data_IF_897800002723
#
_entry.id   IF_897800002723
#
_cell.length_a   1.000
_cell.length_b   1.000
_cell.length_c   1.000
_cell.angle_alpha   90.00
_cell.angle_beta   90.00
_cell.angle_gamma   90.00
#
_symmetry.space_group_name_H-M   'P 1'
#
loop_
_entity.id
_entity.type
_entity.pdbx_description
1 polymer ?
#
# COMPACT_ATOMS: atom_id res chain seq x y z
N UNK A 1 23.96 -18.92 -24.82
CA UNK A 1 24.57 -17.72 -24.44
C UNK A 1 23.66 -16.78 -23.96
N UNK A 2 23.21 -16.98 -22.50
CA UNK A 2 22.38 -16.15 -22.08
C UNK A 2 22.22 -14.40 -22.37
N UNK A 3 21.55 -13.57 -22.56
CA UNK A 3 21.45 -11.98 -22.76
C UNK A 3 21.50 -11.42 -21.58
N UNK A 4 23.16 -11.00 -21.92
CA UNK A 4 23.72 -9.48 -20.41
C UNK A 4 22.81 -8.73 -20.60
N UNK A 5 22.23 -8.72 -19.50
CA UNK A 5 21.19 -7.95 -18.75
C UNK A 5 22.03 -6.77 -19.00
N UNK A 6 22.19 -5.49 -19.44
CA UNK A 6 22.40 -4.43 -19.49
C UNK A 6 22.74 -3.94 -17.49
N UNK A 7 23.61 -2.74 -17.21
CA UNK A 7 23.72 -2.64 -15.37
C UNK A 7 22.56 -1.70 -15.05
N UNK A 8 21.77 -2.38 -13.84
CA UNK A 8 20.54 -1.42 -14.02
C UNK A 8 20.68 -0.13 -14.16
N UNK A 9 21.76 1.14 -13.56
CA UNK A 9 22.29 2.24 -14.05
C UNK A 9 22.04 2.36 -15.44
N UNK A 10 22.96 1.35 -16.47
CA UNK A 10 22.78 1.82 -17.67
C UNK A 10 20.87 1.63 -18.29
N UNK A 11 19.96 0.63 -17.81
CA UNK A 11 19.06 0.50 -17.90
C UNK A 11 17.88 1.77 -16.93
N UNK A 12 18.43 2.40 -16.32
CA UNK A 12 17.56 3.32 -15.85
C UNK A 12 18.23 4.96 -16.48
N UNK A 13 19.38 4.93 -17.12
CA UNK A 13 19.53 6.08 -17.89
C UNK A 13 19.19 5.76 -19.18
N UNK A 14 18.91 4.55 -19.75
CA UNK A 14 18.05 4.45 -20.84
C UNK A 14 16.19 4.97 -20.80
N UNK A 15 15.68 5.31 -19.95
CA UNK A 15 14.22 5.50 -19.31
C UNK A 15 13.98 6.46 -20.12
N UNK A 16 12.97 7.00 -20.89
CA UNK A 16 12.46 8.61 -21.45
C UNK A 16 12.56 9.12 -20.38
N UNK A 17 12.47 10.74 -20.64
CA UNK A 17 12.26 11.89 -20.12
C UNK A 17 10.93 11.67 -19.06
N UNK A 18 9.96 11.35 -19.58
CA UNK A 18 8.14 11.55 -19.12
C UNK A 18 8.49 10.50 -18.13
N UNK A 19 8.66 9.14 -18.04
CA UNK A 19 8.80 8.48 -16.71
C UNK A 19 9.81 8.85 -15.88
N UNK A 20 10.77 9.88 -15.62
CA UNK A 20 11.27 10.58 -14.77
C UNK A 20 10.39 11.99 -14.18
N UNK A 21 9.80 12.28 -15.00
CA UNK A 21 8.64 13.28 -14.55
C UNK A 21 7.70 12.72 -14.24
N UNK A 22 7.06 11.40 -14.23
CA UNK A 22 6.15 10.59 -13.69
C UNK A 22 6.84 10.13 -12.33
N UNK A 23 8.44 10.13 -11.95
CA UNK A 23 8.96 9.18 -10.87
C UNK A 23 9.06 10.38 -9.51
N UNK A 24 9.30 11.72 -10.01
CA UNK A 24 9.41 12.92 -9.36
C UNK A 24 7.97 13.20 -8.82
N UNK A 25 6.86 13.63 -10.20
CA UNK A 25 5.02 13.73 -9.50
C UNK A 25 5.12 12.64 -8.23
N UNK A 26 5.14 11.51 -8.44
CA UNK A 26 4.94 10.34 -7.91
C UNK A 26 5.72 10.30 -6.31
N UNK A 27 6.90 10.87 -6.53
CA UNK A 27 7.82 10.68 -5.08
C UNK A 27 6.98 12.50 -4.54
N UNK A 28 6.74 13.42 -4.97
CA UNK A 28 5.94 14.76 -4.71
C UNK A 28 4.55 14.33 -3.93
N UNK A 29 4.31 13.63 -4.79
CA UNK A 29 2.32 13.14 -3.93
C UNK A 29 2.89 12.16 -2.84
N UNK A 30 3.48 11.49 -2.64
CA UNK A 30 3.69 10.53 -1.61
C UNK A 30 4.27 11.24 -0.79
N UNK A 31 5.59 12.56 -1.04
CA UNK A 31 6.44 13.28 -0.06
C UNK A 31 4.75 13.91 0.76
N UNK A 32 3.83 14.62 0.22
CA UNK A 32 3.23 15.64 0.58
C UNK A 32 2.18 14.37 1.05
N UNK A 33 1.98 13.41 1.29
CA UNK A 33 1.00 12.49 1.42
C UNK A 33 0.57 12.57 3.27
N UNK A 34 0.51 14.17 3.61
CA UNK A 34 0.72 14.88 4.97
C UNK A 34 -0.36 14.46 5.69
N UNK A 35 -1.62 14.47 5.71
CA UNK A 35 -3.21 14.51 6.28
C UNK A 35 -3.20 12.99 7.27
N UNK A 36 -3.21 11.90 5.86
CA UNK A 36 -4.01 10.60 5.98
C UNK A 36 -3.25 10.01 7.70
N UNK A 37 -1.60 9.89 7.26
CA UNK A 37 -1.10 9.38 8.89
C UNK A 37 -1.22 10.32 10.42
N UNK A 38 -1.88 11.47 9.93
CA UNK A 38 -2.23 12.60 11.54
C UNK A 38 -3.57 12.43 11.67
N UNK A 39 -4.76 12.16 10.76
CA UNK A 39 -5.76 12.61 10.76
C UNK A 39 -6.33 12.16 12.23
N UNK A 40 -5.83 10.97 12.68
CA UNK A 40 -6.34 10.09 13.62
C UNK A 40 -5.82 11.02 15.23
N UNK A 41 -5.07 11.53 14.54
CA UNK A 41 -4.43 12.64 16.06
C UNK A 41 -4.96 13.71 15.83
N UNK A 42 -5.20 14.34 14.64
CA UNK A 42 -5.70 15.47 14.04
C UNK A 42 -7.44 15.41 15.28
N UNK A 43 -7.81 14.77 14.65
CA UNK A 43 -9.63 14.28 15.14
C UNK A 43 -9.64 13.95 16.75
N UNK A 44 -8.56 13.36 17.07
CA UNK A 44 -9.18 13.51 18.65
C UNK A 44 -8.58 14.43 19.60
N UNK A 45 -7.53 15.60 19.05
CA UNK A 45 -6.85 16.79 19.16
C UNK A 45 -8.79 17.83 19.43
N UNK A 46 -9.06 17.36 18.48
CA UNK A 46 -10.75 18.23 18.40
C UNK A 46 -12.05 17.16 19.13
N UNK A 47 -11.45 16.22 19.85
CA UNK A 47 -12.76 15.99 20.84
C UNK A 47 -13.23 14.74 20.28
N UNK A 48 -13.20 14.25 19.03
CA UNK A 48 -13.61 13.12 18.60
C UNK A 48 -12.98 11.88 19.26
N UNK A 49 -13.78 10.59 19.09
CA UNK A 49 -13.18 9.33 20.29
C UNK A 49 -11.72 8.56 18.92
N UNK A 50 -11.18 7.85 19.37
CA UNK A 50 -10.41 7.04 18.56
C UNK A 50 -11.15 6.27 17.60
N UNK A 51 -12.19 5.72 18.03
CA UNK A 51 -12.89 4.97 17.18
C UNK A 51 -13.76 5.88 15.98
N UNK A 52 -14.25 6.70 16.06
CA UNK A 52 -14.92 7.95 15.35
C UNK A 52 -13.23 8.26 14.40
N UNK A 53 -12.41 8.62 14.80
CA UNK A 53 -11.07 8.90 13.76
C UNK A 53 -10.48 7.54 13.02
N UNK A 54 -11.16 6.32 13.63
CA UNK A 54 -10.50 5.05 12.31
C UNK A 54 -11.87 4.83 11.91
N UNK A 55 -12.88 5.35 11.52
CA UNK A 55 -14.12 5.42 10.74
C UNK A 55 -13.83 6.62 9.71
N UNK A 56 -13.15 7.33 9.97
CA UNK A 56 -12.19 8.39 9.03
C UNK A 56 -11.58 7.85 8.19
N UNK A 57 -10.55 6.97 8.85
CA UNK A 57 -9.76 6.38 7.96
C UNK A 57 -10.27 5.60 7.06
N UNK A 58 -11.32 4.66 8.30
CA UNK A 58 -12.12 3.84 6.62
C UNK A 58 -12.86 4.01 6.07
N UNK A 59 -13.44 5.36 6.03
CA UNK A 59 -14.41 6.00 4.76
C UNK A 59 -12.85 6.40 3.78
N UNK A 60 -12.11 6.61 3.84
CA UNK A 60 -10.58 6.88 2.98
C UNK A 60 -10.78 5.97 2.35
N UNK A 61 -10.67 4.87 3.29
CA UNK A 61 -9.91 3.23 2.41
C UNK A 61 -11.14 2.60 1.50
N UNK A 62 -12.61 3.37 1.60
CA UNK A 62 -13.65 2.92 1.27
C UNK A 62 -13.53 3.89 -0.63
N UNK A 63 -13.23 4.87 0.17
CA UNK A 63 -12.94 5.89 -1.35
C UNK A 63 -11.83 5.52 -2.16
N UNK A 64 -10.78 5.35 -1.82
CA UNK A 64 -9.86 4.35 -2.30
C UNK A 64 -10.04 3.26 -3.28
N UNK A 65 -10.81 2.46 -2.31
CA UNK A 65 -11.54 0.70 -2.88
C UNK A 65 -12.10 1.44 -4.44
N UNK A 66 -12.98 2.55 -4.04
CA UNK A 66 -13.57 2.67 -5.53
C UNK A 66 -12.94 3.77 -6.44
N UNK A 67 -11.86 4.07 -6.01
CA UNK A 67 -10.75 4.58 -6.74
C UNK A 67 -10.02 4.38 -7.85
N UNK A 68 -9.92 2.78 -7.52
CA UNK A 68 -9.39 2.04 -8.21
C UNK A 68 -10.11 1.58 -9.92
N UNK A 69 -11.48 1.66 -9.59
CA UNK A 69 -12.43 1.08 -10.70
C UNK A 69 -12.67 2.52 -12.02
N UNK A 70 -13.23 3.81 -10.96
CA UNK A 70 -12.85 5.26 -11.63
C UNK A 70 -11.86 5.22 -11.99
N UNK A 71 -10.61 4.99 -11.73
CA UNK A 71 -9.21 5.95 -12.20
C UNK A 71 -8.55 5.12 -13.13
N UNK A 72 -9.26 3.59 -13.56
CA UNK A 72 -9.08 3.05 -14.72
C UNK A 72 -9.89 3.22 -16.01
N UNK A 73 -10.67 3.27 -15.59
CA UNK A 73 -12.02 3.99 -16.47
C UNK A 73 -11.90 5.27 -16.73
N UNK A 74 -11.10 6.34 -16.40
CA UNK A 74 -11.38 7.46 -16.68
C UNK A 74 -9.61 7.70 -17.34
N UNK A 75 -8.77 6.46 -17.07
CA UNK A 75 -7.38 6.68 -17.75
C UNK A 75 -7.87 6.51 -19.12
N UNK A 76 -8.69 5.05 -19.51
CA UNK A 76 -8.83 4.74 -21.13
C UNK A 76 -10.08 5.60 -21.64
N UNK A 77 -10.87 6.67 -20.56
CA UNK A 77 -11.35 7.35 -21.19
C UNK A 77 -11.40 8.90 -21.71
N UNK A 78 -10.95 9.19 -20.10
CA UNK A 78 -10.38 10.80 -20.82
C UNK A 78 -8.63 10.48 -21.20
N UNK A 79 -8.14 9.89 -20.85
CA UNK A 79 -6.59 9.91 -21.26
C UNK A 79 -5.69 9.59 -19.97
N UNK A 80 -4.93 9.19 -20.00
CA UNK A 80 -3.87 9.32 -18.29
C UNK A 80 -3.42 10.07 -18.00
N UNK A 81 -2.99 11.31 -19.09
CA UNK A 81 -2.45 12.90 -18.18
C UNK A 81 -3.31 13.69 -17.34
N UNK A 82 -4.60 13.56 -18.72
CA UNK A 82 -6.50 14.50 -17.50
C UNK A 82 -6.64 13.39 -16.05
N UNK A 83 -6.75 12.48 -16.21
CA UNK A 83 -6.96 11.67 -14.99
C UNK A 83 -6.14 11.65 -13.96
N UNK A 84 -4.44 11.80 -14.18
CA UNK A 84 -3.70 11.99 -13.39
C UNK A 84 -3.91 13.19 -12.78
N UNK A 85 -4.04 14.45 -13.29
CA UNK A 85 -4.20 16.09 -13.20
C UNK A 85 -5.42 16.07 -12.51
N UNK A 86 -6.89 15.55 -12.53
CA UNK A 86 -8.21 15.79 -12.31
C UNK A 86 -8.30 14.99 -10.96
N UNK A 87 -7.61 14.10 -10.57
CA UNK A 87 -7.02 13.62 -9.41
C UNK A 87 -6.11 14.53 -8.19
N UNK A 88 -5.79 14.96 -8.89
CA UNK A 88 -3.95 15.54 -7.98
C UNK A 88 -5.08 16.88 -7.44
N UNK A 89 -5.98 17.67 -8.71
CA UNK A 89 -6.59 19.19 -8.19
C UNK A 89 -7.43 18.52 -7.64
N UNK A 90 -8.66 17.76 -7.47
CA UNK A 90 -9.76 17.30 -7.16
C UNK A 90 -9.43 16.59 -5.51
N UNK A 91 -8.38 15.67 -5.29
CA UNK A 91 -7.33 15.77 -4.31
C UNK A 91 -7.39 16.83 -3.25
N UNK A 92 -5.87 17.79 -4.30
CA UNK A 92 -5.93 18.94 -3.57
C UNK A 92 -7.20 19.42 -2.58
N UNK A 93 -7.62 19.84 -3.66
CA UNK A 93 -9.67 20.88 -3.04
C UNK A 93 -10.17 20.02 -1.88
N UNK A 94 -10.13 19.04 -2.14
CA UNK A 94 -10.19 17.90 -1.28
C UNK A 94 -9.77 17.56 0.84
N UNK A 95 -8.75 17.88 0.40
CA UNK A 95 -7.50 18.01 1.82
C UNK A 95 -8.07 19.42 2.29
N UNK A 96 -8.13 20.67 1.43
CA UNK A 96 -8.30 22.06 1.86
C UNK A 96 -9.72 21.91 2.73
N UNK A 97 -11.17 21.27 1.92
CA UNK A 97 -12.29 21.14 2.36
C UNK A 97 -11.91 20.21 3.86
N UNK A 98 -11.64 19.55 4.17
CA UNK A 98 -11.33 18.52 4.71
C UNK A 98 -10.86 18.59 6.29
N UNK A 99 -9.73 20.31 5.92
CA UNK A 99 -9.72 21.11 6.86
C UNK A 99 -10.40 21.89 7.54
N UNK A 100 -11.46 22.43 6.96
CA UNK A 100 -12.54 22.80 7.69
C UNK A 100 -13.67 22.32 8.18
N UNK A 101 -13.86 20.49 8.61
CA UNK A 101 -14.68 19.42 8.98
C UNK A 101 -14.59 19.93 10.15
N UNK A 102 -15.98 19.21 10.90
CA UNK A 102 -16.02 19.93 12.45
C UNK A 102 -17.05 18.96 13.02
N UNK A 103 -17.78 17.68 12.26
CA UNK A 103 -18.49 17.01 12.61
C UNK A 103 -17.84 15.93 12.22
N UNK A 104 -18.28 14.12 13.24
CA UNK A 104 -17.92 13.35 12.17
C UNK A 104 -19.02 13.58 10.80
N UNK A 105 -19.57 13.30 10.46
CA UNK A 105 -20.23 13.65 8.88
C UNK A 105 -19.75 13.94 7.98
N UNK A 106 -19.28 15.04 8.81
CA UNK A 106 -18.28 15.88 7.81
C UNK A 106 -17.05 15.64 7.69
N UNK A 107 -16.26 14.94 8.69
CA UNK A 107 -14.72 13.93 8.45
C UNK A 107 -14.80 12.46 7.09
N UNK A 108 -16.40 12.12 7.75
CA UNK A 108 -16.57 10.78 6.99
C UNK A 108 -16.76 11.18 5.10
N UNK A 109 -17.68 11.81 5.37
CA UNK A 109 -18.02 12.22 3.79
C UNK A 109 -16.66 12.59 3.05
N UNK A 110 -15.52 13.49 3.49
CA UNK A 110 -14.52 14.23 3.23
C UNK A 110 -12.97 13.31 2.78
N UNK A 111 -13.73 12.44 3.78
CA UNK A 111 -12.39 11.25 4.15
C UNK A 111 -13.03 10.57 2.68
N UNK A 112 -13.91 9.95 2.49
CA UNK A 112 -14.12 9.21 1.60
C UNK A 112 -14.02 9.71 0.26
N UNK A 113 -14.11 11.40 -0.23
CA UNK A 113 -13.82 12.04 -1.21
C UNK A 113 -12.55 12.00 -1.59
N UNK A 114 -11.68 11.79 -0.04
CA UNK A 114 -10.24 12.54 -0.42
C UNK A 114 -9.92 11.12 -0.87
N UNK A 115 -10.24 9.82 -0.03
CA UNK A 115 -9.72 8.83 -0.39
C UNK A 115 -9.91 8.38 -2.48
N UNK A 116 -11.19 8.47 -2.67
CA UNK A 116 -11.60 8.65 -4.23
C UNK A 116 -10.83 9.85 -5.21
N UNK A 117 -10.79 10.88 -4.73
CA UNK A 117 -10.23 11.95 -5.74
C UNK A 117 -8.51 11.47 -5.09
N UNK A 118 -7.71 11.46 -4.44
CA UNK A 118 -6.89 11.86 -4.36
C UNK A 118 -5.57 10.57 -4.85
N UNK A 119 -6.84 9.20 -4.80
CA UNK A 119 -6.07 8.08 -5.55
C UNK A 119 -6.75 7.56 -6.89
N UNK A 120 -7.13 7.80 -7.65
CA UNK A 120 -7.62 7.66 -9.04
C UNK A 120 -6.44 8.08 -10.13
N UNK A 121 -5.24 8.88 -9.54
CA UNK A 121 -4.10 8.56 -10.48
C UNK A 121 -3.33 7.81 -10.43
N UNK A 122 -3.34 6.46 -9.68
CA UNK A 122 -2.98 5.32 -9.45
C UNK A 122 -2.51 4.65 -10.67
N UNK A 123 -4.11 3.75 -11.11
CA UNK A 123 -3.87 3.47 -12.29
C UNK A 123 -3.45 3.94 -13.65
N UNK A 124 -3.75 5.31 -13.33
CA UNK A 124 -3.45 6.01 -14.38
C UNK A 124 -2.03 6.13 -14.63
N UNK A 125 -1.37 6.79 -13.95
CA UNK A 125 0.21 6.78 -13.29
C UNK A 125 0.55 5.12 -13.88
N UNK A 126 0.15 4.07 -13.47
CA UNK A 126 0.70 2.57 -13.93
C UNK A 126 0.46 2.04 -15.28
N UNK A 127 -0.84 2.51 -15.86
CA UNK A 127 -0.82 2.74 -17.06
C UNK A 127 0.15 3.78 -17.96
N UNK A 128 0.43 4.87 -17.95
CA UNK A 128 0.84 5.48 -18.59
C UNK A 128 2.57 5.14 -18.52
N UNK A 129 2.99 4.75 -17.11
CA UNK A 129 4.41 3.98 -17.16
C UNK A 129 4.30 2.67 -18.25
N UNK A 130 3.32 1.68 -18.39
CA UNK A 130 3.35 1.26 -18.94
C UNK A 130 3.48 1.25 -20.65
N UNK A 131 2.93 2.42 -20.94
CA UNK A 131 2.58 2.90 -22.38
C UNK A 131 4.06 3.64 -22.62
N UNK A 132 4.50 4.23 -21.35
CA UNK A 132 5.91 5.30 -21.92
C UNK A 132 7.10 3.81 -22.33
N UNK A 133 7.15 2.82 -21.53
CA UNK A 133 8.28 1.69 -21.45
C UNK A 133 8.02 0.59 -22.50
N UNK A 134 8.92 -0.04 -23.22
CA UNK A 134 8.94 -1.01 -23.99
C UNK A 134 8.74 -2.15 -23.03
N UNK A 135 8.49 -3.49 -23.18
CA UNK A 135 8.53 -4.27 -22.43
C UNK A 135 9.49 -4.84 -21.72
N UNK A 136 10.88 -5.34 -22.52
CA UNK A 136 11.87 -5.37 -21.93
C UNK A 136 12.14 -4.98 -20.61
N UNK A 137 11.61 -3.58 -20.49
CA UNK A 137 12.60 -2.55 -19.30
C UNK A 137 11.23 -1.94 -18.31
N UNK A 138 10.14 -2.69 -18.83
CA UNK A 138 9.29 -2.53 -17.55
C UNK A 138 9.54 -2.79 -16.30
N UNK A 139 9.54 -4.06 -15.92
CA UNK A 139 10.38 -4.37 -14.57
C UNK A 139 10.84 -3.04 -13.89
N UNK A 140 12.40 -2.77 -14.48
CA UNK A 140 13.01 -2.17 -13.95
C UNK A 140 12.41 -0.45 -14.05
N UNK A 141 11.28 -0.03 -14.76
CA UNK A 141 10.68 1.31 -14.47
C UNK A 141 9.59 0.73 -13.58
N UNK A 142 8.75 -0.02 -13.65
CA UNK A 142 8.14 -0.37 -12.14
C UNK A 142 8.88 -0.22 -11.14
N UNK A 143 9.69 -1.00 -11.06
CA UNK A 143 10.44 -1.36 -9.52
C UNK A 143 10.83 0.35 -9.38
N UNK A 144 11.76 1.40 -10.20
CA UNK A 144 12.06 2.55 -9.95
C UNK A 144 10.79 3.44 -9.43
N UNK A 145 9.69 3.44 -9.91
CA UNK A 145 8.57 4.43 -9.70
C UNK A 145 7.35 3.85 -8.25
N UNK A 146 8.22 2.56 -7.85
CA UNK A 146 7.87 2.07 -6.37
C UNK A 146 9.02 2.52 -5.85
N UNK A 147 10.25 2.77 -6.21
CA UNK A 147 11.08 3.51 -5.55
C UNK A 147 10.88 4.85 -5.29
N UNK A 148 10.58 5.79 -6.21
CA UNK A 148 10.00 6.98 -5.69
C UNK A 148 8.81 6.97 -4.83
N UNK A 149 7.97 6.19 -5.37
CA UNK A 149 6.76 6.16 -3.97
C UNK A 149 7.18 5.70 -2.30
N UNK A 150 8.59 4.91 -2.13
CA UNK A 150 8.93 4.77 -1.31
C UNK A 150 9.77 5.93 -0.51
N UNK A 151 10.16 6.18 -1.13
CA UNK A 151 11.26 7.57 -0.93
C UNK A 151 10.10 8.72 -0.35
N UNK A 152 9.09 9.00 -1.03
CA UNK A 152 7.96 10.16 -0.86
C UNK A 152 7.68 9.82 0.80
N UNK A 153 7.20 8.74 0.78
CA UNK A 153 6.55 7.45 2.22
C UNK A 153 7.92 7.65 3.17
N UNK A 154 9.18 7.69 2.88
CA UNK A 154 10.11 7.50 3.56
C UNK A 154 10.50 9.44 4.58
N UNK A 155 10.15 10.60 3.63
CA UNK A 155 10.44 11.53 4.26
C UNK A 155 9.22 12.14 4.32
N UNK A 156 7.79 11.91 4.20
CA UNK A 156 7.00 12.81 4.31
C UNK A 156 6.18 12.94 5.48
N UNK A 157 6.54 11.89 6.70
CA UNK A 157 6.24 11.54 7.70
C UNK A 157 6.49 12.53 9.31
N UNK A 158 7.93 12.37 8.24
CA UNK A 158 9.19 13.05 9.75
C UNK A 158 8.80 14.75 9.31
N UNK A 159 8.66 15.00 7.86
CA UNK A 159 8.06 16.11 7.48
C UNK A 159 6.73 17.46 8.23
N UNK A 160 5.83 15.91 8.10
CA UNK A 160 4.49 16.45 8.40
C UNK A 160 4.70 15.86 9.95
N UNK A 161 4.80 15.51 10.97
CA UNK A 161 5.47 15.63 12.01
C UNK A 161 6.00 17.33 12.99
N UNK A 162 6.84 17.38 11.51
CA UNK A 162 7.42 18.69 12.14
C UNK A 162 6.23 19.50 12.16
N UNK A 163 6.15 19.74 10.86
CA UNK A 163 4.14 20.92 10.60
C UNK A 163 3.89 20.82 11.34
N UNK A 164 3.28 19.88 11.98
CA UNK A 164 2.12 18.92 12.91
C UNK A 164 2.34 19.67 14.26
N UNK A 165 3.69 20.54 14.60
CA UNK A 165 3.97 20.27 15.95
C UNK A 165 3.78 22.35 16.16
N UNK A 166 3.82 22.53 15.00
CA UNK A 166 3.62 23.90 14.95
C UNK A 166 2.18 24.22 14.51
N UNK A 167 1.27 23.72 13.63
CA UNK A 167 0.09 23.65 13.14
C UNK A 167 -0.76 22.27 12.38
N UNK A 168 -1.72 21.94 12.33
CA UNK A 168 -2.49 20.90 11.57
C UNK A 168 -2.50 21.24 10.28
N UNK A 169 -3.32 22.89 10.20
CA UNK A 169 -3.29 23.30 8.58
C UNK A 169 -2.16 23.06 7.51
N UNK A 170 -1.07 23.50 8.46
CA UNK A 170 0.40 23.41 7.58
C UNK A 170 0.02 21.63 6.58
N UNK A 171 -0.40 21.09 7.16
CA UNK A 171 -0.65 19.26 7.01
C UNK A 171 -1.63 19.52 5.72
N UNK A 172 -2.95 20.28 5.62
CA UNK A 172 -3.48 20.06 4.73
C UNK A 172 -3.32 21.26 3.36
N UNK A 173 -2.78 21.58 3.98
CA UNK A 173 -2.26 22.93 3.09
C UNK A 173 -0.74 22.50 2.24
N UNK A 174 -0.11 21.78 2.75
CA UNK A 174 1.21 21.23 2.20
C UNK A 174 1.20 19.90 1.23
N UNK A 175 -0.22 19.39 1.79
CA UNK A 175 -0.49 18.13 1.25
C UNK A 175 -1.50 18.67 -0.67
N UNK A 176 -2.64 19.81 -0.11
CA UNK A 176 -2.74 19.88 -1.26
C UNK A 176 -2.15 21.06 -2.31
N UNK A 177 -0.77 21.65 -1.76
CA UNK A 177 0.40 22.31 -2.45
C UNK A 177 0.80 21.25 -3.07
N UNK A 178 1.52 19.77 -2.64
CA UNK A 178 2.31 18.93 -3.40
C UNK A 178 1.39 18.28 -4.77
N UNK A 179 0.24 18.37 -4.36
CA UNK A 179 -0.63 17.66 -5.56
C UNK A 179 -0.97 18.76 -6.38
N UNK A 180 -0.93 19.77 -6.05
CA UNK A 180 -1.32 20.72 -7.17
C UNK A 180 0.05 20.98 -7.89
N UNK A 181 0.97 21.24 -7.46
CA UNK A 181 2.32 20.90 -8.17
C UNK A 181 2.61 19.78 -8.92
N UNK A 182 2.35 18.20 -8.54
CA UNK A 182 2.27 17.21 -9.93
C UNK A 182 1.23 17.61 -10.51
N UNK A 183 0.21 17.93 -10.40
CA UNK A 183 -0.81 18.57 -11.13
C UNK A 183 -0.14 19.06 -12.27
N UNK A 184 0.36 20.38 -12.14
CA UNK A 184 1.42 21.54 -12.72
C UNK A 184 2.58 20.72 -13.70
N UNK A 185 2.89 19.47 -13.01
CA UNK A 185 4.05 18.65 -13.60
C UNK A 185 3.35 18.09 -14.51
N UNK A 186 2.36 17.71 -14.41
CA UNK A 186 1.78 16.37 -15.32
C UNK A 186 1.01 17.29 -16.60
N UNK A 187 0.66 18.57 -16.23
CA UNK A 187 0.03 19.70 -17.48
C UNK A 187 1.41 19.80 -18.25
N UNK A 188 2.80 20.12 -17.84
CA UNK A 188 3.36 20.64 -18.49
C UNK A 188 4.61 19.78 -19.41
N UNK A 189 4.47 18.47 -18.79
CA UNK A 189 6.03 17.80 -18.74
C UNK A 189 5.06 16.52 -19.69
N UNK A 190 4.04 15.90 -18.89
CA UNK A 190 3.49 14.75 -19.42
C UNK A 190 2.98 14.40 -20.95
N UNK A 191 3.18 13.65 -21.93
CA UNK A 191 2.82 13.41 -23.05
C UNK A 191 1.16 13.12 -23.01
N UNK A 192 0.53 13.72 -23.72
CA UNK A 192 -1.17 13.74 -24.36
C UNK A 192 -1.31 12.13 -24.51
N UNK A 193 -1.94 11.44 -23.98
CA UNK A 193 -2.40 10.20 -24.48
C UNK A 193 -3.83 9.82 -24.93
N UNK A 194 -3.70 9.15 -25.68
CA UNK A 194 -5.04 9.39 -26.76
C UNK A 194 -5.92 8.03 -25.81
N UNK A 195 -7.23 7.83 -25.93
CA UNK A 195 -7.65 6.72 -25.23
C UNK A 195 -7.33 5.50 -25.64
N UNK A 196 -7.63 4.23 -25.10
CA UNK A 196 -7.21 3.19 -25.22
C UNK A 196 -8.51 2.71 -25.50
N UNK A 197 -8.97 2.29 -26.42
CA UNK A 197 -10.31 1.07 -26.90
C UNK A 197 -10.21 -0.09 -25.73
N UNK A 198 -10.88 -0.18 -24.85
CA UNK A 198 -11.29 -1.36 -23.61
C UNK A 198 -11.21 -3.14 -24.07
N UNK A 199 -10.34 -3.13 -23.91
CA UNK A 199 -10.05 -5.08 -23.98
C UNK A 199 -11.43 -6.35 -23.25
N UNK A 200 -11.88 -6.74 -24.08
CA UNK A 200 -13.27 -7.56 -23.64
C UNK A 200 -13.11 -7.86 -22.41
N UNK A 201 -14.24 -7.89 -21.87
CA UNK A 201 -14.35 -8.50 -20.71
C UNK A 201 -14.73 -9.92 -20.19
N UNK A 202 -12.99 -10.37 -19.62
CA UNK A 202 -13.04 -11.85 -18.98
C UNK A 202 -13.16 -12.20 -17.29
N UNK A 203 -14.27 -11.40 -16.98
CA UNK A 203 -14.24 -11.24 -15.26
C UNK A 203 -14.83 -12.74 -15.51
N UNK A 204 -16.08 -13.04 -15.36
CA UNK A 204 -16.67 -14.16 -15.25
C UNK A 204 -15.36 -15.52 -15.29
N UNK A 205 -14.73 -15.88 -16.15
CA UNK A 205 -13.55 -16.40 -16.80
C UNK A 205 -12.69 -16.49 -15.08
N UNK A 206 -12.20 -15.58 -15.05
CA UNK A 206 -10.91 -14.80 -13.93
C UNK A 206 -12.06 -15.59 -12.48
N UNK A 207 -13.08 -14.95 -12.07
CA UNK A 207 -13.46 -15.19 -11.00
C UNK A 207 -14.36 -16.91 -10.73
N UNK A 208 -14.34 -17.59 -11.76
CA UNK A 208 -14.58 -19.17 -11.87
C UNK A 208 -13.15 -19.87 -11.33
N UNK A 209 -12.48 -19.35 -11.93
CA UNK A 209 -11.05 -20.02 -12.01
C UNK A 209 -10.06 -19.31 -10.41
N UNK A 210 -10.41 -18.14 -9.73
CA UNK A 210 -10.72 -17.66 -8.52
C UNK A 210 -10.92 -18.15 -7.29
N UNK A 211 -12.39 -18.79 -7.44
CA UNK A 211 -13.14 -19.68 -6.64
C UNK A 211 -12.81 -20.62 -6.61
N UNK A 212 -11.88 -21.48 -7.42
CA UNK A 212 -11.28 -22.97 -7.23
C UNK A 212 -10.02 -22.90 -6.93
N UNK A 213 -9.68 -22.02 -6.90
CA UNK A 213 -7.89 -22.02 -6.40
C UNK A 213 -7.11 -21.83 -5.35
N UNK A 214 -7.14 -23.01 -4.48
CA UNK A 214 -7.10 -22.62 -3.11
C UNK A 214 -5.70 -21.82 -2.14
N UNK A 215 -4.94 -22.29 -3.23
CA UNK A 215 -3.41 -21.67 -3.17
C UNK A 215 -3.27 -20.19 -3.31
N UNK A 216 -4.43 -19.57 -4.31
CA UNK A 216 -4.93 -18.18 -4.57
C UNK A 216 -5.64 -17.85 -2.83
N UNK A 217 -6.60 -18.47 -2.44
CA UNK A 217 -7.01 -17.77 -1.03
C UNK A 217 -6.25 -18.30 0.07
N UNK A 218 -5.17 -19.22 0.05
CA UNK A 218 -4.59 -19.42 1.27
C UNK A 218 -3.54 -17.69 1.21
N UNK A 219 -2.80 -17.67 0.35
CA UNK A 219 -2.40 -15.82 0.17
C UNK A 219 -3.05 -14.91 0.23
N UNK A 220 -4.16 -14.35 0.05
CA UNK A 220 -5.61 -13.47 0.07
C UNK A 220 -5.57 -13.76 1.58
N UNK A 221 -6.28 -14.92 2.32
CA UNK A 221 -6.18 -15.02 3.41
C UNK A 221 -4.97 -14.31 4.72
N UNK A 222 -3.73 -14.88 4.18
CA UNK A 222 -2.71 -14.56 4.80
C UNK A 222 -2.16 -12.99 4.85
N UNK A 223 -3.01 -12.54 3.48
CA UNK A 223 -2.54 -11.15 3.05
C UNK A 223 -3.30 -10.04 3.60
N UNK A 224 -4.63 -10.39 4.03
CA UNK A 224 -5.87 -9.66 5.00
C UNK A 224 -5.03 -9.57 6.74
N UNK A 225 -4.96 -10.92 7.08
CA UNK A 225 -4.65 -10.73 8.28
C UNK A 225 -3.11 -9.58 8.24
N UNK A 226 -2.13 -9.41 7.39
CA UNK A 226 -0.95 -9.09 7.11
C UNK A 226 -1.41 -7.10 7.13
N UNK A 227 -2.46 -7.11 5.97
CA UNK A 227 -3.06 -5.71 5.57
C UNK A 227 -3.70 -5.32 6.84
N UNK A 228 -4.22 -5.42 7.87
CA UNK A 228 -4.81 -5.59 9.14
C UNK A 228 -3.81 -4.70 9.37
N UNK A 229 -2.63 -5.33 10.21
CA UNK A 229 -1.57 -5.10 11.07
C UNK A 229 -0.80 -4.14 10.23
N UNK A 230 -0.82 -3.77 9.24
CA UNK A 230 -0.20 -3.06 8.29
C UNK A 230 -0.61 -1.56 8.53
N UNK A 231 -2.28 -1.49 8.31
CA UNK A 231 -2.84 -0.26 8.30
C UNK A 231 -3.13 0.15 10.18
N UNK A 232 -2.38 -0.69 10.85
CA UNK A 232 -2.48 -0.25 12.10
C UNK A 232 -0.95 1.31 12.30
N UNK A 233 -0.15 1.16 11.69
CA UNK A 233 0.81 2.21 11.46
C UNK A 233 0.38 3.27 11.28
N UNK A 234 -0.63 3.08 10.22
CA UNK A 234 -1.04 4.46 9.47
C UNK A 234 -2.19 5.24 10.90
N UNK A 235 -3.14 3.96 11.18
CA UNK A 235 -4.58 4.51 11.97
C UNK A 235 -4.31 4.19 13.90
N UNK A 236 -3.70 3.68 13.79
CA UNK A 236 -3.48 3.44 15.55
C UNK A 236 -1.95 3.94 16.27
N UNK A 237 -0.63 3.38 15.40
CA UNK A 237 0.31 3.73 16.16
C UNK A 237 0.27 5.14 16.42
N UNK A 238 -0.06 6.18 15.51
CA UNK A 238 0.18 7.66 15.95
C UNK A 238 -0.50 8.06 18.01
N UNK A 239 -1.90 7.90 17.75
CA UNK A 239 -2.59 7.81 18.98
C UNK A 239 -2.03 6.79 20.12
N UNK A 240 -0.96 5.52 19.58
CA UNK A 240 -0.76 4.89 21.16
C UNK A 240 0.27 5.88 21.55
N UNK A 241 1.10 6.44 20.26
CA UNK A 241 2.53 7.09 20.44
C UNK A 241 2.70 8.50 21.68
N UNK A 242 1.21 9.20 21.09
CA UNK A 242 0.57 10.44 21.71
C UNK A 242 -0.16 9.95 23.08
N UNK A 243 -0.35 8.90 23.26
CA UNK A 243 -1.41 8.67 25.01
C UNK A 243 0.07 8.32 25.84
N UNK A 244 1.24 7.51 25.37
CA UNK A 244 2.47 7.52 26.28
C UNK A 244 2.79 9.10 26.39
N UNK A 245 2.84 10.41 26.06
CA UNK A 245 3.39 11.32 26.43
C UNK A 245 4.45 12.09 25.19
N UNK A 246 4.39 11.05 24.00
CA UNK A 246 5.48 11.76 23.12
C UNK A 246 4.62 12.47 21.92
N UNK A 247 5.43 13.06 21.21
CA UNK A 247 4.98 14.01 20.25
C UNK A 247 4.43 13.20 18.77
N UNK A 248 3.40 14.20 18.35
CA UNK A 248 3.35 13.89 16.84
C UNK A 248 4.75 14.15 16.05
N UNK A 249 5.83 14.34 15.87
CA UNK A 249 6.65 14.55 15.11
C UNK A 249 7.65 13.23 15.38
N UNK A 250 7.22 12.45 16.82
CA UNK A 250 8.13 11.38 17.30
C UNK A 250 7.40 10.38 16.54
N UNK A 251 5.99 10.41 16.56
CA UNK A 251 5.30 9.65 15.64
C UNK A 251 5.65 9.34 13.85
N UNK A 252 5.56 11.02 13.58
CA UNK A 252 6.60 10.74 12.16
C UNK A 252 7.86 10.38 11.75
N UNK A 253 8.92 10.75 12.39
CA UNK A 253 9.90 9.69 12.95
C UNK A 253 10.21 8.56 13.14
N UNK A 254 9.06 7.95 13.55
CA UNK A 254 8.95 6.32 13.65
C UNK A 254 8.52 5.53 12.44
N UNK A 255 7.92 6.81 11.75
CA UNK A 255 7.23 6.04 10.50
C UNK A 255 8.18 6.42 9.23
N UNK A 256 8.86 7.53 9.07
CA UNK A 256 10.37 8.10 8.53
C UNK A 256 10.84 6.68 8.55
N UNK A 257 11.53 5.93 10.01
CA UNK A 257 12.51 5.08 10.25
C UNK A 257 11.80 4.03 9.36
N UNK A 258 10.85 3.37 8.96
CA UNK A 258 10.38 2.16 8.42
C UNK A 258 10.73 2.68 6.57
N UNK A 259 10.52 3.87 6.53
CA UNK A 259 10.46 4.10 5.18
C UNK A 259 12.18 3.87 4.40
N UNK A 260 12.79 4.82 5.23
CA UNK A 260 14.53 4.89 5.45
C UNK A 260 14.64 3.20 5.34
N UNK A 261 14.47 2.41 6.29
CA UNK A 261 14.75 1.56 6.17
C UNK A 261 14.42 0.52 4.65
N UNK A 262 13.53 0.79 4.03
CA UNK A 262 12.92 0.09 3.03
C UNK A 262 13.68 0.41 2.07
N UNK A 263 14.05 1.84 1.57
CA UNK A 263 14.56 2.55 0.52
C UNK A 263 16.13 2.09 0.61
N UNK A 264 16.82 2.09 1.70
CA UNK A 264 18.08 1.57 1.55
C UNK A 264 18.35 -0.13 1.74
N UNK A 265 17.46 -0.95 2.35
CA UNK A 265 17.70 -2.40 2.81
C UNK A 265 16.78 -3.27 1.81
N UNK A 266 15.22 -2.79 1.37
CA UNK A 266 14.46 -3.85 0.82
C UNK A 266 15.51 -4.44 -0.35
N UNK A 267 15.98 -3.95 -1.73
CA UNK A 267 16.69 -4.38 -2.46
C UNK A 267 17.60 -5.40 -2.26
N UNK A 268 18.59 -5.15 -1.50
CA UNK A 268 20.02 -6.05 -0.98
C UNK A 268 19.33 -6.58 -0.28
N UNK A 269 18.01 -6.88 0.71
CA UNK A 269 17.41 -8.00 1.17
C UNK A 269 16.70 -8.81 0.51
N UNK A 270 16.31 -8.47 -0.62
CA UNK A 270 15.42 -9.13 -1.72
C UNK A 270 16.06 -10.00 -2.43
N UNK A 271 17.45 -9.84 -2.36
CA UNK A 271 18.68 -10.54 -3.19
C UNK A 271 19.07 -11.82 -2.39
N UNK A 272 18.97 -11.75 -0.79
CA UNK A 272 19.34 -13.13 -0.52
C UNK A 272 17.70 -13.87 -0.33
N UNK A 273 16.43 -12.89 -0.41
CA UNK A 273 15.31 -13.71 0.05
C UNK A 273 14.86 -15.00 -1.00
N UNK A 274 15.42 -13.89 -2.15
CA UNK A 274 15.03 -14.92 -3.04
C UNK A 274 15.58 -16.32 -3.78
N UNK A 275 16.53 -16.44 -3.05
CA UNK A 275 17.65 -17.99 -2.78
C UNK A 275 16.62 -19.00 -1.93
N UNK A 276 15.65 -18.33 -0.96
CA UNK A 276 14.88 -19.13 -0.18
C UNK A 276 13.62 -19.85 -1.22
N UNK A 277 12.60 -20.53 -0.73
CA UNK A 277 11.55 -21.43 -0.83
C UNK A 277 10.56 -20.22 -0.78
N UNK A 278 9.67 -19.69 -1.53
CA UNK A 278 8.93 -18.43 -0.93
C UNK A 278 8.03 -18.72 -0.07
N UNK A 279 7.56 -19.14 0.12
CA UNK A 279 6.34 -19.81 1.61
C UNK A 279 7.35 -19.62 2.59
N UNK A 280 8.43 -20.02 2.87
CA UNK A 280 9.41 -20.43 4.18
C UNK A 280 9.61 -18.64 3.83
N UNK A 281 9.86 -18.06 3.47
CA UNK A 281 10.21 -16.72 3.49
C UNK A 281 9.06 -15.49 4.21
N UNK A 282 8.00 -15.99 3.41
CA UNK A 282 6.55 -14.89 3.52
C UNK A 282 6.80 -15.35 4.93
N UNK A 283 5.95 -16.53 5.30
CA UNK A 283 6.22 -17.12 6.53
C UNK A 283 6.78 -16.59 7.86
N UNK A 284 8.50 -16.28 7.42
CA UNK A 284 9.10 -15.90 8.45
C UNK A 284 9.10 -14.26 8.55
N UNK A 285 8.92 -13.37 7.63
CA UNK A 285 8.40 -12.25 7.21
C UNK A 285 7.05 -11.95 7.95
N UNK A 286 5.88 -13.04 7.71
CA UNK A 286 4.84 -12.13 8.31
C UNK A 286 4.52 -12.52 9.76
N UNK A 287 5.57 -13.79 10.28
CA UNK A 287 5.65 -13.90 12.19
C UNK A 287 6.52 -12.39 12.58
N UNK A 288 7.97 -11.78 11.52
CA UNK A 288 8.33 -10.66 12.46
C UNK A 288 7.40 -9.53 12.37
N UNK A 289 6.64 -9.14 11.36
CA UNK A 289 5.61 -8.05 11.29
C UNK A 289 4.83 -8.52 12.68
N UNK A 290 4.09 -9.45 12.91
CA UNK A 290 3.59 -10.07 14.14
C UNK A 290 4.39 -9.34 15.29
N UNK A 291 5.66 -10.50 15.44
CA UNK A 291 6.23 -9.93 16.74
C UNK A 291 6.88 -8.57 16.48
N UNK A 292 7.18 -7.66 15.69
CA UNK A 292 7.06 -5.91 15.73
C UNK A 292 5.93 -5.20 16.43
N UNK A 293 4.77 -5.50 15.62
CA UNK A 293 3.37 -4.74 16.31
C UNK A 293 2.52 -5.14 17.62
N UNK A 294 3.11 -6.80 17.88
CA UNK A 294 3.16 -7.04 19.36
C UNK A 294 4.02 -6.99 20.57
N UNK A 295 5.00 -7.01 20.06
CA UNK A 295 5.83 -5.96 20.71
C UNK A 295 5.34 -4.70 21.65
N UNK A 296 4.64 -4.03 20.44
CA UNK A 296 4.05 -2.36 20.80
C UNK A 296 3.00 -2.42 22.57
N UNK A 297 2.86 -3.87 22.71
CA UNK A 297 1.54 -3.98 23.84
C UNK A 297 2.80 -3.61 24.89
N UNK A 298 4.39 -3.78 25.17
CA UNK A 298 5.00 -3.69 25.89
C UNK A 298 6.14 -2.48 26.16
N UNK A 299 6.36 -1.60 24.92
CA UNK A 299 6.42 -0.44 24.93
C UNK A 299 6.45 0.60 25.03
N UNK A 300 7.19 1.31 25.89
CA UNK A 300 6.39 2.35 26.58
C UNK A 300 7.94 3.56 26.59
N UNK A 301 9.28 3.39 25.61
CA UNK A 301 10.07 4.00 26.01
C UNK A 301 9.77 4.69 24.08
N UNK A 302 10.06 5.62 23.54
CA UNK A 302 10.85 5.56 22.12
C UNK A 302 11.82 5.02 21.41
N UNK A 303 12.15 4.14 21.83
CA UNK A 303 13.79 3.46 21.70
C UNK A 303 12.90 1.49 21.49
N UNK A 304 11.96 1.82 22.14
CA UNK A 304 11.56 -0.04 22.35
C UNK A 304 10.31 0.31 21.11
N UNK A 305 9.50 1.41 21.00
CA UNK A 305 8.98 1.71 19.49
C UNK A 305 9.62 1.47 18.21
N UNK A 306 10.62 2.58 18.32
CA UNK A 306 11.83 2.49 17.18
C UNK A 306 12.28 0.91 16.86
N UNK A 307 12.31 0.02 18.11
CA UNK A 307 12.71 -1.13 17.83
C UNK A 307 11.98 -2.17 17.74
N UNK A 308 10.86 -2.03 18.17
CA UNK A 308 9.31 -2.55 17.35
C UNK A 308 9.21 -2.36 15.93
N UNK A 309 9.05 -1.04 15.24
CA UNK A 309 8.92 -0.70 13.90
C UNK A 309 10.21 -1.50 13.27
N UNK A 310 11.63 -1.41 14.04
CA UNK A 310 12.45 -2.14 12.68
C UNK A 310 12.35 -3.77 12.81
N UNK A 311 11.95 -3.96 13.18
CA UNK A 311 11.18 -5.81 13.40
C UNK A 311 10.30 -6.12 12.65
N UNK A 312 9.09 -5.00 12.19
CA UNK A 312 8.19 -4.86 11.15
C UNK A 312 8.44 -4.41 10.55
N UNK A 313 9.50 -3.52 9.88
CA UNK A 313 9.66 -3.41 8.52
C UNK A 313 10.66 -4.00 8.26
N UNK A 314 11.71 -4.89 8.92
CA UNK A 314 11.92 -6.33 8.64
C UNK A 314 11.21 -7.21 7.98
N UNK A 315 10.58 -7.62 8.89
CA UNK A 315 9.16 -8.54 8.33
C UNK A 315 8.51 -8.37 7.07
N UNK A 316 8.40 -7.06 6.47
CA UNK A 316 7.80 -6.45 5.67
C UNK A 316 8.59 -6.50 4.57
N UNK A 317 10.46 -5.94 4.19
CA UNK A 317 11.47 -6.20 3.20
C UNK A 317 11.21 -7.09 2.52
N UNK A 318 11.06 -8.64 4.08
CA UNK A 318 11.13 -9.82 3.29
C UNK A 318 9.63 -10.38 2.74
N UNK A 319 8.77 -10.45 3.09
CA UNK A 319 7.26 -10.48 2.92
C UNK A 319 6.91 -10.06 1.33
N UNK A 320 6.89 -8.73 1.43
CA UNK A 320 5.95 -8.27 0.84
C UNK A 320 6.48 -8.39 -0.58
N UNK A 321 7.68 -8.28 -0.53
CA UNK A 321 8.38 -8.63 -3.06
C UNK A 321 8.16 -9.82 -2.74
N UNK A 322 8.49 -10.71 -2.25
CA UNK A 322 7.59 -12.48 -2.38
C UNK A 322 6.76 -12.72 -2.46
N UNK A 323 5.76 -12.31 -1.55
CA UNK A 323 4.19 -12.60 -2.25
C UNK A 323 3.32 -11.90 -2.75
N UNK A 324 4.20 -11.02 -3.57
CA UNK A 324 4.03 -10.37 -4.50
C UNK A 324 4.23 -11.11 -6.20
N UNK A 325 5.68 -11.95 -5.85
CA UNK A 325 6.06 -12.33 -7.04
C UNK A 325 5.74 -13.65 -7.09
N UNK A 326 5.39 -14.43 -5.66
CA UNK A 326 4.68 -16.06 -5.74
C UNK A 326 3.21 -15.87 -6.09
N UNK A 327 2.75 -14.70 -5.84
CA UNK A 327 0.95 -14.71 -6.74
C UNK A 327 1.41 -14.55 -8.01
N UNK A 328 2.14 -13.68 -8.41
CA UNK A 328 2.01 -13.43 -9.90
C UNK A 328 2.81 -14.79 -10.70
N UNK A 329 3.42 -15.51 -9.77
CA UNK A 329 3.63 -17.33 -10.32
C UNK A 329 2.64 -18.02 -10.23
N UNK A 330 1.49 -18.01 -9.41
CA UNK A 330 0.56 -18.98 -9.18
C UNK A 330 -0.39 -18.62 -10.23
N UNK A 331 -0.48 -17.99 -11.06
CA UNK A 331 -2.00 -17.02 -11.61
C UNK A 331 -1.22 -17.29 -13.34
N UNK A 332 -2.10 -17.86 -13.82
CA UNK A 332 -2.62 -18.05 -15.21
C UNK A 332 -1.92 -17.06 -16.07
N UNK A 333 -1.20 -16.73 -16.89
CA UNK A 333 -1.06 -15.43 -17.67
C UNK A 333 -1.34 -14.28 -18.20
N UNK A 334 -2.43 -15.10 -18.76
CA UNK A 334 -4.12 -14.93 -19.26
C UNK A 334 -4.78 -14.21 -18.45
N UNK A 335 -4.86 -14.21 -17.36
CA UNK A 335 -5.76 -13.86 -16.15
C UNK A 335 -4.68 -13.53 -15.03
N UNK A 336 -3.40 -13.08 -14.92
CA UNK A 336 -2.92 -12.33 -13.98
C UNK A 336 -3.07 -10.95 -13.41
N UNK A 337 -3.42 -10.07 -14.61
CA UNK A 337 -3.80 -8.95 -14.80
C UNK A 337 -5.47 -9.07 -13.21
N UNK A 338 -6.27 -9.58 -13.33
CA UNK A 338 -7.37 -10.25 -12.72
C UNK A 338 -7.17 -10.37 -11.21
N UNK A 339 -6.19 -11.77 -11.11
CA UNK A 339 -5.76 -12.01 -9.78
C UNK A 339 -5.14 -10.88 -8.90
N UNK A 340 -4.12 -10.28 -9.68
CA UNK A 340 -3.49 -8.90 -8.66
C UNK A 340 -4.58 -7.70 -8.74
N UNK A 341 -5.71 -7.65 -9.49
CA UNK A 341 -6.90 -6.79 -9.22
C UNK A 341 -7.27 -7.05 -7.76
N UNK A 342 -7.87 -8.58 -7.59
CA UNK A 342 -8.58 -8.99 -6.71
C UNK A 342 -7.56 -8.77 -5.71
N UNK A 343 -5.97 -9.08 -5.46
CA UNK A 343 -5.21 -9.01 -4.53
C UNK A 343 -4.45 -7.91 -3.75
N UNK A 344 -4.86 -6.90 -4.61
CA UNK A 344 -4.80 -5.08 -4.52
C UNK A 344 -6.20 -5.09 -3.88
N UNK A 345 -7.19 -5.73 -3.76
CA UNK A 345 -8.28 -5.83 -3.13
C UNK A 345 -8.13 -5.88 -1.40
N UNK A 346 -7.23 -6.76 -1.39
CA UNK A 346 -6.92 -7.06 0.19
C UNK A 346 -6.54 -5.92 1.07
N UNK A 347 -5.64 -4.90 0.23
CA UNK A 347 -5.01 -3.64 1.10
C UNK A 347 -6.34 -2.77 1.25
N UNK A 348 -6.75 -2.42 0.55
CA UNK A 348 -8.08 -2.13 0.60
C UNK A 348 -9.28 -2.65 1.68
N UNK A 349 -9.63 -3.78 1.84
CA UNK A 349 -10.18 -4.06 3.00
C UNK A 349 -9.30 -3.38 4.48
N UNK A 350 -8.05 -4.24 4.11
CA UNK A 350 -6.96 -3.88 5.55
C UNK A 350 -6.95 -2.55 5.50
N UNK A 351 -7.35 -1.32 5.13
CA UNK A 351 -7.58 -0.16 5.34
C UNK A 351 -8.52 0.03 5.85
N UNK A 352 -9.87 -0.49 5.22
CA UNK A 352 -10.74 -0.20 6.13
C UNK A 352 -11.69 -0.53 7.22
N UNK A 353 -11.13 -1.95 7.25
CA UNK A 353 -11.31 -3.11 8.88
C UNK A 353 -10.40 -2.83 9.50
N UNK A 354 -9.26 -2.55 9.07
CA UNK A 354 -7.89 -2.60 9.94
C UNK A 354 -8.13 -1.18 10.61
N UNK A 355 -8.15 -0.47 9.83
CA UNK A 355 -8.41 1.24 10.78
C UNK A 355 -9.89 1.05 12.12
N UNK A 356 -11.51 0.74 11.43
CA UNK A 356 -12.45 0.92 12.15
C UNK A 356 -12.35 0.17 13.29
N UNK A 357 -11.56 -1.44 12.81
CA UNK A 357 -11.75 -2.54 14.21
C UNK A 357 -10.66 -2.11 14.63
N UNK A 358 -9.06 -1.92 14.47
CA UNK A 358 -7.97 -1.63 15.44
C UNK A 358 -8.49 -0.60 16.05
N UNK A 359 -9.12 0.47 15.30
CA UNK A 359 -9.29 1.56 16.58
C UNK A 359 -10.35 1.54 17.33
N UNK A 360 -11.12 0.70 17.29
CA UNK A 360 -12.39 0.12 18.26
C UNK A 360 -11.83 -0.50 19.27
N UNK A 361 -11.13 -1.51 18.74
CA UNK A 361 -10.04 -1.93 19.78
C UNK A 361 -9.15 -1.88 20.94
N UNK A 362 -8.33 -0.58 20.23
CA UNK A 362 -7.44 -0.04 20.89
C UNK A 362 -8.27 1.06 21.74
N UNK A 363 -9.51 1.85 21.57
CA UNK A 363 -10.38 2.34 22.64
C UNK A 363 -10.51 1.29 24.06
N UNK A 364 -10.72 0.45 23.85
CA UNK A 364 -11.19 -0.44 24.93
C UNK A 364 -9.87 -0.76 25.01
N UNK A 365 -8.71 -1.90 24.81
CA UNK A 365 -7.52 -1.98 24.91
C UNK A 365 -6.43 -1.99 24.38
N UNK A 366 -5.90 -0.85 24.64
CA UNK A 366 -4.11 -0.83 23.27
C UNK A 366 -3.60 -2.26 23.71
N UNK A 367 -3.43 -2.69 24.46
CA UNK A 367 -2.58 -3.74 25.22
C UNK A 367 -3.49 -4.91 24.60
N UNK A 368 -4.75 -4.90 24.06
CA UNK A 368 -5.13 -6.29 23.78
C UNK A 368 -5.07 -6.37 22.03
N UNK A 369 -5.31 -5.03 21.49
CA UNK A 369 -4.51 -4.51 19.88
C UNK A 369 -3.63 -5.29 19.66
N UNK A 370 -2.41 -5.08 20.26
CA UNK A 370 -1.61 -5.04 19.49
C UNK A 370 -0.90 -7.23 20.40
N UNK A 371 -1.25 -7.36 20.86
CA UNK A 371 -1.32 -8.82 21.44
C UNK A 371 -2.16 -9.28 20.09
N UNK A 372 -3.53 -8.39 19.65
CA UNK A 372 -4.04 -9.22 18.47
C UNK A 372 -2.88 -9.14 17.14
N UNK A 373 -1.93 -8.20 16.98
CA UNK A 373 -1.41 -7.91 15.78
C UNK A 373 -0.28 -9.16 15.88
N UNK A 374 0.48 -9.24 16.79
CA UNK A 374 0.86 -10.27 16.91
C UNK A 374 0.26 -11.95 16.58
N UNK A 375 -0.40 -12.28 17.31
CA UNK A 375 -1.44 -13.60 16.94
C UNK A 375 -1.88 -13.63 15.24
N UNK A 376 -2.35 -12.46 14.81
CA UNK A 376 -2.81 -12.86 13.28
C UNK A 376 -0.87 -13.11 12.35
N UNK A 377 -0.44 -11.94 12.64
CA UNK A 377 1.10 -12.48 12.23
C UNK A 377 1.49 -13.82 12.44
N UNK A 378 1.13 -14.76 13.38
CA UNK A 378 1.72 -16.01 13.55
C UNK A 378 0.40 -16.85 12.79
N UNK A 379 -0.32 -16.26 12.73
CA UNK A 379 -1.95 -16.64 12.06
C UNK A 379 -1.43 -16.73 10.75
N UNK A 380 -1.15 -15.87 9.81
CA UNK A 380 -1.10 -15.51 8.87
C UNK A 380 0.51 -16.54 8.17
N UNK A 381 1.34 -16.45 9.26
CA UNK A 381 2.12 -17.35 9.21
C UNK A 381 2.14 -18.59 8.85
N UNK A 382 1.06 -19.21 9.63
CA UNK A 382 0.89 -20.81 9.57
C UNK A 382 -0.25 -21.20 8.68
N UNK A 383 -0.96 -20.16 8.29
CA UNK A 383 -1.50 -20.27 6.79
C UNK A 383 -0.68 -20.36 5.78
N UNK A 384 0.56 -19.54 5.49
CA UNK A 384 0.93 -19.82 4.24
C UNK A 384 2.13 -20.99 4.35
N UNK A 385 2.47 -21.55 5.60
CA UNK A 385 3.34 -22.65 5.27
C UNK A 385 2.61 -24.31 5.79
N UNK A 386 1.19 -23.70 5.61
CA UNK A 386 0.44 -25.42 5.24
C UNK A 386 0.53 -25.59 3.60
N UNK A 387 0.96 -26.48 3.46
CA UNK A 387 0.98 -27.47 2.13
C UNK A 387 -0.52 -27.79 1.63
N UNK A 388 -0.89 -26.93 0.56
CA UNK A 388 -2.16 -27.26 0.25
C UNK A 388 -1.85 -27.94 -1.26
N UNK A 389 -2.11 -29.50 -0.97
CA UNK A 389 -1.72 -30.21 -2.34
C UNK A 389 -3.07 -29.61 -3.43
N UNK A 390 -2.54 -29.84 -4.86
CA UNK A 390 -3.58 -29.46 -5.88
C UNK A 390 -4.52 -31.00 -5.57
N UNK A 391 -5.89 -30.38 -5.65
CA UNK A 391 -7.09 -31.48 -5.73
C UNK A 391 -6.69 -31.72 -7.54
N UNK A 392 -6.47 -33.17 -7.53
CA UNK A 392 -6.63 -33.84 -9.04
C UNK A 392 -5.19 -34.35 -9.16
N UNK A 393 -4.30 -34.22 -8.82
CA UNK A 393 -3.29 -35.57 -9.12
C UNK A 393 -3.69 -36.59 -8.61
N UNK A 394 -4.39 -37.46 -7.58
CA UNK A 394 -4.72 -38.57 -6.95
C UNK A 394 -5.38 -38.79 -8.14
N UNK A 395 -6.28 -38.35 -9.11
CA UNK A 395 -6.45 -39.39 -10.25
C UNK A 395 -6.28 -39.73 -11.37
N UNK A 396 -4.79 -38.84 -11.34
CA UNK A 396 -4.26 -39.31 -13.06
C UNK A 396 -3.18 -40.35 -12.98
N UNK A 397 -2.93 -41.04 -11.68
CA UNK A 397 -2.56 -42.96 -11.39
C UNK A 397 -3.41 -43.55 -11.39
N UNK A 398 -4.23 -43.55 -10.94
CA UNK A 398 -5.52 -44.89 -11.68
C UNK A 398 -5.75 -44.47 -12.76
N UNK A 399 -5.68 -44.21 -13.74
CA UNK A 399 -5.81 -44.23 -15.05
C UNK A 399 -4.70 -44.92 -15.71
N UNK A 400 -3.43 -44.99 -15.65
CA UNK A 400 -2.55 -45.54 -16.47
C UNK A 400 -2.34 -46.90 -16.22
N UNK A 401 -2.87 -47.29 -14.85
CA UNK A 401 -2.67 -48.81 -14.36
C UNK A 401 -3.61 -49.83 -15.31
N UNK A 402 -4.56 -49.34 -15.86
CA UNK A 402 -5.75 -49.90 -16.15
C UNK A 402 -5.84 -50.22 -17.73
N UNK A 403 -4.66 -49.87 -18.77
CA UNK A 403 -4.08 -50.34 -19.72
C UNK A 403 -2.62 -51.27 -20.12
N UNK A 404 -2.95 -52.64 -19.28
CA UNK A 404 -2.12 -52.98 -19.79
C UNK A 404 -3.03 -55.16 -19.51
#
# INVERSE_FOLDING_TARGET
MNPTHPPLLASLRALPRPVWILFFGTFLNKFGSFVIPFLTIYMTRLGFSPAQAGLAIGAYGAGNFVACAVGGHLADTLGRRRTIMLSMISGALTMLLLSQARTLSGFLALSALAGLAGEFYRPASSALLADLVPPGQRVVAFSAFRMAFNAGWAFGPATAGFLAAHSYTWLFVGDALTSLLFAAVAWFALPRTVPAKSSANHWAEALKAIRHDRKFHQVICASLAIAFIFFQMISTLGLHITSLGFSAATYGAIISLNGVLVVFFELPLTTITRRFPARRVMAIGYALVGIGFGFLAFAHSVAEIAFAMMIFTLGEMIAIPVSSAYLADLTPPHLRGRYMGVSGLTWSFGLIFGSCLGMTLFSHSPMALWLSCGALGFVAAAIISRDIQPVGETNRCEFLDLSH
#
